data_IF_585328044386
#
_entry.id   IF_585328044386
#
_cell.length_a   1.000
_cell.length_b   1.000
_cell.length_c   1.000
_cell.angle_alpha   90.00
_cell.angle_beta   90.00
_cell.angle_gamma   90.00
#
_symmetry.space_group_name_H-M   'P 1'
#
loop_
_entity.id
_entity.type
_entity.pdbx_description
1 polymer ?
#
# COMPACT_ATOMS: atom_id res chain seq x y z
N UNK A 1 5.95 0.11 1.19
CA UNK A 1 5.97 1.57 0.13
C UNK A 1 6.30 2.82 1.27
N UNK A 2 6.40 3.96 0.77
CA UNK A 2 6.34 5.28 1.44
C UNK A 2 5.44 6.44 0.75
N UNK A 3 4.94 6.92 1.43
CA UNK A 3 3.72 8.33 0.99
C UNK A 3 4.05 9.60 1.33
N UNK A 4 3.92 10.72 0.90
CA UNK A 4 3.99 11.67 0.76
C UNK A 4 3.79 12.53 2.31
N UNK A 5 2.72 12.28 2.47
CA UNK A 5 1.80 12.38 3.79
C UNK A 5 0.98 11.39 4.29
N UNK A 6 1.17 10.74 5.98
CA UNK A 6 0.65 9.91 6.50
C UNK A 6 0.08 10.55 8.01
N UNK A 7 -1.18 11.00 8.28
CA UNK A 7 -1.81 11.14 9.67
C UNK A 7 -2.77 9.89 10.51
N UNK A 8 -2.88 10.05 11.44
CA UNK A 8 -3.81 8.51 11.88
C UNK A 8 -4.99 8.42 11.66
N UNK A 9 -6.04 9.68 10.59
CA UNK A 9 -7.19 9.26 10.30
C UNK A 9 -6.48 8.65 8.56
N UNK A 10 -5.45 8.96 8.04
CA UNK A 10 -5.13 8.10 6.89
C UNK A 10 -4.52 6.67 7.20
N UNK A 11 -3.95 6.26 8.13
CA UNK A 11 -4.14 4.77 8.67
C UNK A 11 -5.16 4.07 8.52
N UNK A 12 -6.12 4.83 8.98
CA UNK A 12 -7.66 4.08 9.36
C UNK A 12 -8.33 3.89 8.24
N UNK A 13 -7.81 4.94 7.10
CA UNK A 13 -8.72 5.02 6.02
C UNK A 13 -8.22 3.88 4.63
N UNK A 14 -6.55 3.90 5.14
CA UNK A 14 -6.11 2.82 4.52
C UNK A 14 -6.35 1.16 4.64
N UNK A 15 -5.88 0.87 6.23
CA UNK A 15 -6.48 -0.30 6.81
C UNK A 15 -7.74 -0.72 6.20
N UNK A 16 -8.95 0.38 6.72
CA UNK A 16 -10.51 -0.15 6.66
C UNK A 16 -10.22 -0.39 4.56
N UNK A 17 -9.41 0.03 3.79
CA UNK A 17 -9.72 -0.08 2.19
C UNK A 17 -9.21 -1.20 1.98
N UNK A 18 -7.74 -1.99 2.67
CA UNK A 18 -7.17 -2.86 2.79
C UNK A 18 -7.67 -4.38 3.25
N UNK A 19 -8.52 -3.91 4.02
CA UNK A 19 -9.40 -5.05 4.77
C UNK A 19 -10.66 -5.79 3.57
N UNK A 20 -10.85 -4.92 2.99
CA UNK A 20 -12.12 -5.22 1.79
C UNK A 20 -11.14 -6.39 0.68
N UNK A 21 -9.74 -6.58 1.14
CA UNK A 21 -8.99 -6.74 -0.16
C UNK A 21 -8.15 -8.40 0.23
N UNK A 22 -9.16 -9.66 -0.14
CA UNK A 22 -8.86 -10.74 0.36
C UNK A 22 -7.25 -11.16 0.32
N UNK A 23 -6.46 -10.91 -1.15
CA UNK A 23 -5.22 -11.00 -1.09
C UNK A 23 -4.17 -10.31 0.29
N UNK A 24 -4.87 -9.63 0.92
CA UNK A 24 -4.19 -8.88 1.86
C UNK A 24 -4.24 -9.47 3.65
N UNK A 25 -3.25 -10.32 4.42
CA UNK A 25 -3.48 -10.56 5.81
C UNK A 25 -3.45 -9.62 6.74
N UNK A 26 -2.54 -8.58 6.33
CA UNK A 26 -2.09 -7.18 7.08
C UNK A 26 -1.87 -6.28 6.41
N UNK A 27 -1.94 -5.04 7.46
CA UNK A 27 -0.98 -3.57 6.61
C UNK A 27 -1.17 -3.34 8.06
N UNK A 28 0.08 -2.59 7.86
CA UNK A 28 1.34 -2.59 9.01
C UNK A 28 1.31 -0.40 8.78
N UNK A 29 0.99 0.18 9.40
CA UNK A 29 1.17 1.58 8.78
C UNK A 29 2.10 2.33 10.12
N UNK A 30 3.60 3.21 9.17
CA UNK A 30 3.94 3.89 10.32
C UNK A 30 3.87 5.58 9.63
N UNK A 31 3.48 6.04 10.70
CA UNK A 31 2.95 7.70 10.66
C UNK A 31 4.39 8.06 10.66
N UNK A 32 5.62 7.45 11.28
CA UNK A 32 6.98 8.53 11.51
C UNK A 32 7.76 8.43 10.30
N UNK A 33 7.52 7.09 9.85
CA UNK A 33 8.18 6.56 8.23
C UNK A 33 7.46 6.98 7.48
N UNK A 34 6.26 7.50 7.81
CA UNK A 34 5.25 7.97 6.08
C UNK A 34 5.20 7.12 5.24
N UNK A 35 5.40 5.76 6.02
CA UNK A 35 4.82 4.05 5.18
C UNK A 35 4.16 3.03 5.26
N UNK A 36 3.68 2.46 4.43
CA UNK A 36 3.04 0.97 4.38
C UNK A 36 3.08 -0.35 3.91
N UNK A 37 3.14 -0.97 4.71
CA UNK A 37 3.81 -2.54 4.74
C UNK A 37 2.51 -3.67 4.81
N UNK A 38 2.63 -3.92 3.68
CA UNK A 38 1.16 -4.61 2.91
C UNK A 38 2.08 -6.22 3.43
N UNK A 39 1.17 -7.06 4.11
CA UNK A 39 1.57 -8.60 3.94
C UNK A 39 0.25 -9.14 3.34
N UNK A 40 0.71 -10.11 2.46
CA UNK A 40 0.10 -10.65 1.41
C UNK A 40 -0.50 -12.32 1.85
N UNK A 41 -1.37 -12.63 1.35
CA UNK A 41 -1.59 -14.06 1.99
C UNK A 41 -0.85 -14.68 1.69
N UNK A 42 -0.17 -16.20 2.11
CA UNK A 42 0.90 -16.63 2.05
C UNK A 42 0.17 -17.72 0.26
N UNK A 43 1.42 -17.60 -0.56
CA UNK A 43 1.39 -17.91 -2.18
C UNK A 43 0.16 -16.83 -2.90
N UNK A 44 0.11 -16.26 -2.63
CA UNK A 44 -0.24 -14.74 -3.35
C UNK A 44 0.50 -13.45 -3.69
N UNK A 45 0.37 -13.10 -5.22
CA UNK A 45 1.52 -11.90 -4.95
C UNK A 45 0.09 -11.13 -5.24
N UNK A 46 0.35 -10.00 -4.13
CA UNK A 46 -0.42 -8.28 -4.74
C UNK A 46 0.32 -7.89 -6.08
N UNK A 47 -0.58 -7.73 -6.64
CA UNK A 47 -0.14 -6.31 -8.08
C UNK A 47 0.13 -5.41 -7.48
N UNK A 48 1.54 -4.84 -7.70
CA UNK A 48 1.78 -3.36 -7.01
C UNK A 48 1.14 -2.18 -8.10
N UNK A 49 0.57 -2.28 -9.06
CA UNK A 49 -0.64 -1.39 -9.66
C UNK A 49 -1.92 -1.60 -9.03
N UNK A 50 -2.23 -3.09 -8.63
CA UNK A 50 -3.42 -2.47 -7.81
C UNK A 50 -3.43 -1.79 -6.80
N UNK A 51 -2.47 -1.95 -5.98
CA UNK A 51 -1.97 -1.51 -4.79
C UNK A 51 -2.22 -0.29 -4.91
N UNK A 52 -1.50 0.87 -6.10
CA UNK A 52 -1.43 2.11 -6.30
C UNK A 52 -2.70 2.53 -6.75
N UNK A 53 -3.68 2.01 -7.24
CA UNK A 53 -5.04 2.14 -7.80
C UNK A 53 -5.75 2.10 -6.26
N UNK A 54 -5.92 1.14 -5.59
CA UNK A 54 -6.69 1.10 -4.22
C UNK A 54 -5.85 2.45 -3.46
N UNK A 55 -4.93 3.18 -3.41
CA UNK A 55 -4.71 4.02 -2.53
C UNK A 55 -4.77 5.34 -3.11
N UNK A 56 -4.69 5.22 -4.76
CA UNK A 56 -5.50 6.42 -5.73
C UNK A 56 -6.52 6.72 -5.02
N UNK A 57 -7.61 5.66 -5.11
CA UNK A 57 -8.95 5.72 -4.95
C UNK A 57 -9.72 6.62 -3.44
N UNK A 58 -8.33 6.01 -2.45
CA UNK A 58 -8.58 6.72 -1.44
C UNK A 58 -7.77 8.13 -0.93
N UNK A 59 -7.28 8.69 -2.10
CA UNK A 59 -6.58 10.06 -2.16
C UNK A 59 -5.20 10.31 -1.43
N UNK A 60 -4.34 8.74 -1.84
CA UNK A 60 -3.15 8.21 -1.31
C UNK A 60 -2.46 7.79 -2.52
N UNK A 61 -1.83 8.61 -2.95
CA UNK A 61 -0.47 8.34 -3.97
C UNK A 61 1.27 8.09 -3.38
N UNK A 62 1.30 6.42 -3.48
CA UNK A 62 2.43 6.00 -2.37
C UNK A 62 3.52 6.66 -3.96
N UNK A 63 4.49 7.19 -3.04
CA UNK A 63 5.87 7.77 -3.54
C UNK A 63 7.06 6.72 -4.24
N UNK A 64 7.24 5.67 -3.68
CA UNK A 64 7.77 4.74 -3.50
C UNK A 64 7.37 3.16 -2.71
N UNK A 65 7.47 2.27 -3.59
CA UNK A 65 6.24 0.74 -3.26
C UNK A 65 8.12 0.07 -3.67
N UNK A 66 8.00 -0.56 -2.36
CA UNK A 66 9.29 -1.85 -2.75
C UNK A 66 8.39 -3.08 -2.58
N UNK A 67 8.43 -4.10 -3.56
CA UNK A 67 7.99 -5.45 -3.65
C UNK A 67 9.23 -6.63 -3.62
N UNK A 68 8.71 -8.48 -3.69
CA UNK A 68 9.52 -8.80 -4.01
C UNK A 68 10.16 -8.93 -5.54
N UNK A 69 9.54 -8.86 -6.00
CA UNK A 69 9.56 -8.49 -7.82
C UNK A 69 10.42 -7.31 -8.27
N UNK A 70 10.69 -6.01 -7.00
CA UNK A 70 11.28 -5.39 -7.41
C UNK A 70 10.87 -3.73 -6.66
N UNK A 71 11.74 -3.10 -6.85
CA UNK A 71 11.29 -1.41 -6.29
C UNK A 71 11.01 -0.45 -7.58
N UNK A 72 9.29 0.02 -7.14
CA UNK A 72 8.82 1.10 -8.07
C UNK A 72 9.06 2.59 -7.02
N UNK A 73 9.59 3.25 -8.08
CA UNK A 73 10.04 4.80 -7.40
C UNK A 73 8.64 5.56 -8.26
N UNK A 74 7.42 4.88 -9.21
CA UNK A 74 6.87 5.91 -9.54
C UNK A 74 5.17 4.72 -9.98
N UNK A 75 4.04 5.23 -10.31
CA UNK A 75 2.78 4.34 -10.81
C UNK A 75 3.36 3.30 -11.74
N UNK A 76 3.57 2.20 -11.11
CA UNK A 76 3.78 0.69 -11.97
C UNK A 76 3.20 0.74 -13.50
N UNK A 77 3.92 0.59 -14.51
CA UNK A 77 2.88 0.94 -15.72
C UNK A 77 2.79 -0.41 -16.20
N UNK A 78 3.60 -1.62 -15.53
CA UNK A 78 3.68 -2.88 -15.69
C UNK A 78 2.90 -3.73 -14.22
#
# INVERSE_FOLDING_TARGET
>A
MTVGEMCGGCVKRITARFDSVDAVTKVVCSIEKKSVTLVPKDGVKLSPKGICQIMESIGKTPKKMITPDGTFTSKPKR
#
